data_IF_297110321275
#
_entry.id   IF_297110321275
#
_cell.length_a   1.000
_cell.length_b   1.000
_cell.length_c   1.000
_cell.angle_alpha   90.00
_cell.angle_beta   90.00
_cell.angle_gamma   90.00
#
_symmetry.space_group_name_H-M   'P 1'
#
loop_
_entity.id
_entity.type
_entity.pdbx_description
1 polymer ?
#
# COMPACT_ATOMS: atom_id res chain seq x y z
N UNK A 1 -0.59 -1.35 9.91
CA UNK A 1 -0.44 -0.69 11.39
C UNK A 1 -2.33 -0.26 11.85
N UNK A 2 -2.90 0.98 11.62
CA UNK A 2 -4.42 0.88 12.02
C UNK A 2 -5.24 -0.02 11.81
N UNK A 3 -5.12 -0.85 10.53
CA UNK A 3 -6.02 -1.64 10.33
C UNK A 3 -5.64 -3.24 11.58
N UNK A 4 -4.54 -3.39 11.14
CA UNK A 4 -4.25 -4.51 12.57
C UNK A 4 -4.20 -4.44 14.00
N UNK A 5 -4.77 -3.22 14.38
CA UNK A 5 -5.52 -2.55 15.60
C UNK A 5 -6.69 -2.91 15.67
N UNK A 6 -7.31 -2.83 14.81
CA UNK A 6 -8.75 -2.86 14.60
C UNK A 6 -8.99 -4.30 14.46
N UNK A 7 -8.52 -5.15 13.78
CA UNK A 7 -8.36 -6.64 13.88
C UNK A 7 -8.27 -7.10 15.12
N UNK A 8 -6.85 -6.68 15.07
CA UNK A 8 -6.32 -6.76 17.29
C UNK A 8 -7.08 -6.67 18.19
N UNK A 9 -8.17 -5.85 18.27
CA UNK A 9 -9.25 -4.88 18.98
C UNK A 9 -10.23 -6.05 18.95
N UNK A 10 -10.92 -6.42 17.59
CA UNK A 10 -12.23 -7.05 17.29
C UNK A 10 -12.15 -8.51 17.85
N UNK A 11 -10.72 -9.24 17.76
CA UNK A 11 -10.53 -10.44 18.59
C UNK A 11 -9.84 -10.57 19.57
N UNK A 12 -9.84 -9.31 20.62
CA UNK A 12 -9.39 -9.36 21.62
C UNK A 12 -8.19 -9.75 21.81
N UNK A 13 -7.24 -9.85 20.33
CA UNK A 13 -5.62 -9.78 20.52
C UNK A 13 -4.82 -8.76 21.40
N UNK A 14 -3.76 -9.05 21.67
CA UNK A 14 -2.73 -8.60 22.05
C UNK A 14 -1.35 -7.88 20.78
N UNK A 15 -1.73 -6.29 20.55
CA UNK A 15 -0.53 -6.31 19.18
C UNK A 15 0.63 -5.00 19.52
N UNK A 16 1.34 -5.21 19.24
CA UNK A 16 2.93 -5.11 19.40
C UNK A 16 3.31 -4.22 17.93
N UNK A 17 3.51 -3.16 17.84
CA UNK A 17 3.94 -2.15 17.09
C UNK A 17 5.06 -2.04 16.68
N UNK A 18 6.17 -2.42 16.00
CA UNK A 18 7.74 -1.82 16.31
C UNK A 18 7.84 -0.97 15.37
N UNK A 19 8.94 0.26 16.20
CA UNK A 19 8.68 1.35 14.96
C UNK A 19 10.56 1.75 15.09
N UNK A 20 10.94 2.46 14.26
CA UNK A 20 12.02 3.46 14.53
C UNK A 20 11.96 4.10 15.65
N UNK A 21 12.29 5.57 16.36
CA UNK A 21 12.18 6.04 16.90
C UNK A 21 11.20 7.21 16.46
N UNK A 22 10.16 7.62 16.84
CA UNK A 22 9.29 9.24 16.96
C UNK A 22 9.49 9.60 17.34
N UNK A 23 10.02 11.38 16.59
CA UNK A 23 10.01 12.55 16.63
C UNK A 23 8.92 13.09 18.23
N UNK A 24 9.63 13.46 19.30
CA UNK A 24 9.29 14.15 20.46
C UNK A 24 7.67 14.72 20.22
N UNK A 25 7.45 15.37 19.53
CA UNK A 25 5.92 15.84 19.08
C UNK A 25 5.08 14.42 18.84
N UNK A 26 5.37 13.44 18.32
CA UNK A 26 4.50 12.82 17.79
C UNK A 26 4.61 11.82 18.92
N UNK A 27 5.16 11.49 20.03
CA UNK A 27 5.35 10.61 21.18
C UNK A 27 4.54 11.22 22.14
N UNK A 28 4.79 12.58 22.14
CA UNK A 28 3.84 13.05 23.60
C UNK A 28 2.51 13.75 22.99
N UNK A 29 2.05 13.80 21.66
CA UNK A 29 0.65 14.16 21.55
C UNK A 29 0.57 12.93 19.89
N UNK A 30 0.27 12.04 20.17
CA UNK A 30 -0.08 11.41 18.96
C UNK A 30 -1.50 11.43 18.26
N UNK A 31 -1.15 11.52 17.18
CA UNK A 31 -2.49 12.11 16.02
C UNK A 31 -3.02 10.84 14.88
N UNK A 32 -3.94 11.27 14.05
CA UNK A 32 -4.23 10.28 12.99
C UNK A 32 -4.05 8.47 13.15
N UNK A 33 -3.52 8.10 12.46
CA UNK A 33 -3.78 6.53 12.40
C UNK A 33 -2.71 6.27 13.42
N UNK A 34 -1.96 6.81 13.98
CA UNK A 34 -1.02 6.57 15.16
C UNK A 34 -1.75 6.50 16.55
N UNK A 35 -2.52 7.79 16.71
CA UNK A 35 -3.59 7.85 17.89
C UNK A 35 -4.36 6.97 18.00
N UNK A 36 -5.55 6.60 16.99
CA UNK A 36 -6.35 5.91 16.72
C UNK A 36 -6.01 4.36 17.12
N UNK A 37 -4.37 4.19 16.46
CA UNK A 37 -4.08 2.11 16.78
C UNK A 37 -3.58 2.29 17.85
N UNK A 38 -3.61 2.92 18.80
CA UNK A 38 -2.94 3.40 20.69
C UNK A 38 -4.10 2.92 21.22
N UNK A 39 -5.47 4.16 20.71
CA UNK A 39 -6.87 4.03 21.58
C UNK A 39 -7.16 2.56 20.97
N UNK A 40 -6.68 1.67 20.35
CA UNK A 40 -7.70 0.53 20.12
C UNK A 40 -6.44 -0.69 20.94
N UNK A 41 -5.64 -0.38 22.02
CA UNK A 41 -4.65 -1.53 22.90
C UNK A 41 -3.22 -1.72 21.71
N UNK A 42 -3.09 -1.17 21.07
CA UNK A 42 -1.72 -0.98 19.98
C UNK A 42 -0.70 -1.13 21.47
N UNK A 43 0.48 -1.83 21.08
CA UNK A 43 1.06 -1.22 22.13
C UNK A 43 2.67 -0.87 21.19
N UNK A 44 2.73 0.61 20.96
CA UNK A 44 4.35 0.92 20.19
C UNK A 44 5.66 0.74 21.00
N UNK A 45 6.55 -0.10 20.36
CA UNK A 45 7.57 -0.71 20.65
C UNK A 45 8.52 0.08 19.71
N UNK A 46 9.45 1.04 20.34
CA UNK A 46 10.59 1.61 19.89
C UNK A 46 12.40 1.22 20.15
N UNK A 47 12.63 0.83 18.73
CA UNK A 47 14.20 0.19 18.71
C UNK A 47 14.68 1.24 17.95
N UNK A 48 16.06 1.71 18.56
CA UNK A 48 17.43 2.09 18.01
C UNK A 48 18.35 1.49 16.65
N UNK A 49 18.03 -0.06 17.12
CA UNK A 49 18.40 -1.17 15.96
C UNK A 49 17.75 -1.44 14.49
N UNK A 50 18.71 -2.05 13.84
CA UNK A 50 17.66 -2.09 12.12
C UNK A 50 16.67 -2.86 12.53
N UNK A 51 15.32 -2.33 12.04
CA UNK A 51 13.99 -2.57 12.01
C UNK A 51 13.71 -3.57 10.80
N UNK A 52 14.17 -4.62 11.55
CA UNK A 52 13.90 -6.03 10.91
C UNK A 52 12.87 -7.21 11.15
N UNK A 53 12.22 -8.20 11.05
CA UNK A 53 11.65 -9.14 11.16
C UNK A 53 12.61 -9.77 11.74
N UNK A 54 13.91 -10.21 11.80
CA UNK A 54 14.86 -10.83 12.41
C UNK A 54 14.95 -10.56 13.76
N UNK A 55 15.62 -8.71 13.49
CA UNK A 55 15.56 -8.41 14.92
C UNK A 55 14.71 -8.24 15.81
N UNK A 56 13.26 -7.91 14.78
CA UNK A 56 12.21 -8.14 15.86
C UNK A 56 12.01 -9.57 17.06
N UNK A 57 12.05 -10.41 16.40
CA UNK A 57 11.97 -11.83 16.74
C UNK A 57 12.84 -11.79 18.12
N UNK A 58 13.85 -11.53 18.05
CA UNK A 58 14.96 -11.71 18.98
C UNK A 58 14.22 -10.89 20.33
N UNK A 59 13.50 -10.37 20.65
CA UNK A 59 12.74 -9.62 21.24
C UNK A 59 11.91 -10.38 22.19
N UNK A 60 11.47 -11.56 21.90
CA UNK A 60 10.57 -12.28 21.83
C UNK A 60 11.37 -13.88 22.39
N UNK A 61 11.00 -14.76 23.04
CA UNK A 61 10.93 -16.10 23.27
C UNK A 61 10.04 -16.81 22.32
N UNK A 62 10.87 -18.07 21.41
CA UNK A 62 10.03 -18.75 20.77
C UNK A 62 8.52 -18.72 21.50
N UNK A 63 7.95 -18.45 21.23
CA UNK A 63 6.48 -18.79 21.48
C UNK A 63 5.47 -19.08 20.64
N UNK A 64 4.82 -19.90 19.70
CA UNK A 64 3.77 -20.22 19.18
C UNK A 64 2.69 -19.49 19.06
N UNK A 65 2.37 -19.23 20.02
CA UNK A 65 1.34 -17.96 20.12
C UNK A 65 1.15 -16.78 19.42
N UNK A 66 2.56 -16.48 19.40
CA UNK A 66 3.07 -14.61 18.45
C UNK A 66 2.74 -15.20 17.39
N UNK A 67 2.23 -14.29 16.58
CA UNK A 67 2.18 -13.93 15.15
C UNK A 67 3.24 -12.97 14.62
N UNK A 68 4.21 -13.59 14.21
CA UNK A 68 5.03 -12.35 13.40
C UNK A 68 4.62 -11.68 11.95
N UNK A 69 4.54 -10.48 11.64
CA UNK A 69 4.47 -9.77 10.47
C UNK A 69 4.80 -8.90 9.77
N UNK A 70 5.28 -8.93 8.55
CA UNK A 70 6.47 -7.97 7.95
C UNK A 70 5.40 -6.75 7.53
N UNK A 71 6.42 -5.33 7.50
CA UNK A 71 5.72 -4.32 7.28
C UNK A 71 5.14 -4.59 5.82
N UNK A 72 3.79 -3.93 6.36
CA UNK A 72 3.11 -4.05 4.85
C UNK A 72 2.30 -5.50 4.20
N UNK A 73 2.22 -6.20 5.34
CA UNK A 73 1.66 -7.88 5.18
C UNK A 73 2.75 -8.47 3.79
N UNK A 74 4.12 -8.35 4.05
CA UNK A 74 4.66 -8.53 3.13
C UNK A 74 4.76 -10.64 3.78
N UNK A 75 3.55 -11.45 3.21
CA UNK A 75 3.60 -12.62 3.82
C UNK A 75 2.25 -13.48 2.74
N UNK A 76 3.25 -14.65 2.94
CA UNK A 76 2.59 -15.63 1.97
C UNK A 76 1.31 -16.26 2.21
N UNK A 77 0.86 -15.85 3.23
CA UNK A 77 -0.58 -16.04 3.57
C UNK A 77 -1.71 -14.94 3.06
N UNK A 78 -0.77 -13.62 2.66
CA UNK A 78 -1.42 -12.44 1.86
C UNK A 78 -2.39 -13.28 0.40
N UNK A 79 -1.75 -14.12 -0.15
CA UNK A 79 -1.89 -14.55 -1.43
C UNK A 79 -3.62 -15.12 -1.34
N UNK A 80 -4.02 -15.97 -0.57
CA UNK A 80 -5.77 -16.26 0.03
C UNK A 80 -6.75 -14.80 -0.39
N UNK A 81 -6.42 -14.30 0.20
CA UNK A 81 -6.76 -12.65 0.17
C UNK A 81 -6.77 -12.43 -1.80
N UNK A 82 -6.04 -11.78 -1.48
CA UNK A 82 -5.59 -11.39 -3.08
C UNK A 82 -5.80 -12.60 -4.37
N UNK A 83 -6.51 -13.61 -3.88
CA UNK A 83 -6.53 -14.72 -5.22
C UNK A 83 -8.16 -14.63 -5.15
N UNK A 84 -8.74 -14.43 -3.76
CA UNK A 84 -10.21 -13.88 -3.99
C UNK A 84 -10.80 -12.36 -4.74
N UNK A 85 -9.56 -11.54 -4.58
CA UNK A 85 -9.86 -10.05 -4.64
C UNK A 85 -9.75 -10.54 -6.52
N UNK A 86 -8.35 -10.91 -7.39
CA UNK A 86 -8.42 -11.56 -8.07
C UNK A 86 -9.24 -12.34 -9.16
N UNK A 87 -10.36 -13.48 -7.98
CA UNK A 87 -11.47 -13.44 -8.57
C UNK A 87 -12.37 -12.43 -8.80
N UNK A 88 -12.34 -11.65 -8.15
CA UNK A 88 -13.37 -11.01 -7.98
C UNK A 88 -13.49 -9.67 -9.22
N UNK A 89 -12.14 -9.44 -9.53
CA UNK A 89 -11.94 -8.98 -10.52
C UNK A 89 -12.45 -9.44 -12.03
N UNK A 90 -11.30 -10.41 -12.04
CA UNK A 90 -12.14 -11.21 -13.33
C UNK A 90 -13.67 -11.40 -13.23
N UNK A 91 -13.99 -11.86 -11.98
CA UNK A 91 -16.09 -11.87 -11.98
C UNK A 91 -16.85 -10.62 -13.27
N UNK A 92 -15.83 -9.42 -12.19
CA UNK A 92 -16.65 -8.26 -12.64
C UNK A 92 -15.91 -7.90 -13.93
N UNK A 93 -14.77 -8.49 -14.25
CA UNK A 93 -14.71 -7.61 -16.03
C UNK A 93 -15.72 -8.86 -16.62
N UNK A 94 -15.73 -9.90 -16.36
CA UNK A 94 -16.41 -10.78 -17.68
C UNK A 94 -17.94 -10.86 -17.65
N UNK A 95 -18.14 -10.43 -15.89
CA UNK A 95 -19.69 -10.09 -15.95
C UNK A 95 -20.41 -8.81 -16.55
N UNK A 96 -19.27 -7.94 -17.41
CA UNK A 96 -19.77 -6.66 -18.32
C UNK A 96 -20.50 -6.53 -18.91
N UNK A 97 -20.92 -8.07 -20.09
CA UNK A 97 -21.14 -8.52 -21.31
C UNK A 97 -19.96 -7.58 -22.33
N UNK A 98 -19.31 -6.86 -22.06
CA UNK A 98 -18.31 -6.87 -22.92
C UNK A 98 -17.47 -7.74 -23.23
N UNK A 99 -17.93 -8.67 -24.55
CA UNK A 99 -17.50 -9.84 -25.45
C UNK A 99 -15.99 -9.31 -26.38
N UNK A 100 -16.35 -8.03 -25.82
CA UNK A 100 -14.95 -7.89 -26.62
C UNK A 100 -13.47 -7.00 -25.42
N UNK A 101 -13.83 -7.18 -24.01
CA UNK A 101 -12.76 -6.82 -23.28
C UNK A 101 -11.41 -7.88 -22.93
N UNK A 102 -10.88 -8.13 -24.57
CA UNK A 102 -9.40 -8.96 -24.49
C UNK A 102 -8.31 -8.63 -23.89
N UNK A 103 -8.26 -7.96 -23.42
CA UNK A 103 -7.42 -7.06 -22.60
C UNK A 103 -7.78 -5.98 -21.65
N UNK A 104 -6.79 -5.62 -20.42
CA UNK A 104 -7.36 -5.14 -19.29
C UNK A 104 -6.01 -4.47 -18.43
N UNK A 105 -5.92 -3.15 -17.86
CA UNK A 105 -4.62 -2.75 -17.04
C UNK A 105 -5.37 -2.60 -15.91
N UNK A 106 -4.87 -3.14 -14.62
CA UNK A 106 -4.88 -3.58 -13.40
C UNK A 106 -3.97 -2.65 -12.57
N UNK A 107 -4.60 -1.49 -12.26
CA UNK A 107 -3.22 -0.29 -11.62
C UNK A 107 -3.46 -0.32 -10.38
N UNK A 108 -2.40 -0.86 -9.45
CA UNK A 108 -2.45 -0.79 -8.32
C UNK A 108 -0.74 0.12 -7.34
N UNK A 109 -1.23 0.58 -6.33
CA UNK A 109 -0.17 1.63 -5.64
C UNK A 109 0.06 0.49 -4.83
N UNK A 110 1.87 0.81 -4.97
CA UNK A 110 2.73 -0.47 -4.09
C UNK A 110 3.67 0.13 -3.17
N UNK A 111 3.36 -0.16 -1.67
CA UNK A 111 4.99 0.18 -0.51
C UNK A 111 5.50 -1.09 -0.66
N UNK A 112 5.12 -2.18 -0.50
CA UNK A 112 5.55 -3.40 -0.53
C UNK A 112 5.61 -4.09 -2.15
N UNK A 113 4.93 -4.11 -2.56
CA UNK A 113 4.56 -4.57 -4.17
C UNK A 113 3.82 -6.10 -3.85
N UNK A 114 3.58 -6.49 -2.65
CA UNK A 114 3.07 -8.31 -2.55
C UNK A 114 1.42 -8.15 -2.75
N UNK A 115 0.57 -7.29 -3.09
CA UNK A 115 -0.73 -6.82 -3.93
C UNK A 115 -0.48 -7.09 -5.19
N UNK A 116 0.14 -6.59 -5.63
CA UNK A 116 0.76 -6.78 -6.90
C UNK A 116 0.75 -8.07 -7.59
N UNK A 117 2.28 -8.26 -6.54
CA UNK A 117 2.36 -9.73 -6.93
C UNK A 117 1.47 -10.64 -7.21
N UNK A 118 0.80 -10.79 -6.13
CA UNK A 118 0.04 -11.78 -6.10
C UNK A 118 -1.76 -11.43 -6.95
N UNK A 119 -1.64 -10.64 -7.13
CA UNK A 119 -2.84 -9.91 -7.92
C UNK A 119 -2.35 -11.18 -9.46
N UNK A 120 -1.30 -10.33 -9.75
CA UNK A 120 -0.89 -10.70 -10.71
C UNK A 120 -0.81 -12.33 -11.01
N UNK A 121 -0.76 -13.01 -10.32
CA UNK A 121 -0.61 -14.59 -10.04
C UNK A 121 -2.22 -15.23 -10.67
N UNK A 122 -3.26 -14.39 -10.17
CA UNK A 122 -4.31 -14.77 -10.21
C UNK A 122 -5.64 -14.21 -10.95
N UNK A 123 -5.22 -12.90 -11.59
CA UNK A 123 -6.04 -12.29 -12.33
C UNK A 123 -5.72 -12.89 -13.74
N UNK A 124 -7.01 -12.67 -14.74
CA UNK A 124 -7.08 -13.67 -15.79
C UNK A 124 -5.43 -13.37 -16.67
N UNK A 125 -5.17 -14.16 -17.79
CA UNK A 125 -3.59 -13.86 -18.13
C UNK A 125 -4.18 -13.31 -19.55
N UNK A 126 -5.36 -13.15 -19.90
CA UNK A 126 -5.62 -11.87 -20.65
C UNK A 126 -5.50 -10.39 -20.14
N UNK A 127 -5.53 -10.08 -18.73
CA UNK A 127 -5.43 -9.05 -17.85
C UNK A 127 -3.59 -8.74 -17.33
N UNK A 128 -2.81 -7.55 -17.58
CA UNK A 128 -1.98 -7.09 -16.89
C UNK A 128 -2.01 -6.41 -15.92
N UNK A 129 -1.10 -6.90 -14.61
CA UNK A 129 -1.62 -5.91 -13.19
C UNK A 129 -0.05 -4.75 -13.11
N UNK A 130 -0.58 -3.68 -13.47
CA UNK A 130 0.87 -2.53 -12.83
C UNK A 130 0.83 -1.73 -11.54
N UNK A 131 2.26 -1.64 -11.45
CA UNK A 131 1.79 -0.92 -10.09
C UNK A 131 3.36 -0.01 -10.02
N UNK A 132 3.08 1.44 -9.28
CA UNK A 132 4.09 2.31 -9.09
C UNK A 132 4.49 2.37 -7.52
N UNK A 133 5.74 2.27 -7.57
CA UNK A 133 6.93 2.17 -6.51
C UNK A 133 6.78 3.68 -5.99
N UNK A 134 5.77 3.34 -4.61
CA UNK A 134 5.38 4.68 -3.41
C UNK A 134 6.11 4.43 -2.54
N UNK A 135 6.73 3.67 -2.03
CA UNK A 135 8.34 3.42 -1.11
C UNK A 135 9.16 2.67 -1.52
N UNK A 136 10.77 3.33 -1.48
CA UNK A 136 11.74 2.78 -2.08
C UNK A 136 11.65 2.97 -3.17
N UNK A 137 12.00 2.13 -4.53
CA UNK A 137 12.35 2.73 -5.72
C UNK A 137 11.74 1.17 -6.34
N UNK A 138 11.98 1.01 -7.97
CA UNK A 138 11.67 -0.16 -8.92
C UNK A 138 12.58 -1.54 -8.59
N UNK A 139 13.45 -1.14 -8.48
CA UNK A 139 14.46 -2.72 -7.67
C UNK A 139 13.73 -2.63 -6.10
N UNK A 140 13.63 -1.87 -5.28
CA UNK A 140 13.47 -2.46 -3.75
C UNK A 140 11.94 -3.50 -4.32
N UNK A 141 11.78 -2.40 -5.33
CA UNK A 141 9.93 -3.48 -5.35
C UNK A 141 10.43 -4.88 -6.07
N UNK A 142 10.81 -5.02 -7.23
CA UNK A 142 11.66 -6.06 -7.72
C UNK A 142 11.92 -7.25 -6.58
N UNK A 143 13.24 -6.67 -5.87
CA UNK A 143 13.69 -7.71 -4.97
C UNK A 143 12.60 -8.46 -3.78
N UNK A 144 11.67 -7.72 -3.37
CA UNK A 144 10.82 -7.85 -2.63
C UNK A 144 9.86 -8.99 -3.03
N UNK A 145 9.27 -8.66 -4.04
CA UNK A 145 8.45 -10.09 -5.06
C UNK A 145 9.49 -10.74 -5.68
N UNK A 146 10.29 -11.25 -5.56
CA UNK A 146 11.18 -12.16 -6.32
C UNK A 146 11.59 -12.90 -5.12
N UNK A 147 11.51 -12.09 -4.35
CA UNK A 147 12.29 -12.96 -2.93
C UNK A 147 10.30 -13.84 -1.94
N UNK A 148 9.65 -13.36 -2.40
CA UNK A 148 8.23 -13.87 -2.23
C UNK A 148 8.05 -14.78 -2.94
N UNK A 149 8.35 -14.68 -4.12
CA UNK A 149 7.70 -15.39 -5.18
C UNK A 149 8.89 -16.77 -5.65
N UNK A 150 9.75 -16.26 -5.07
CA UNK A 150 11.50 -17.34 -5.22
C UNK A 150 11.40 -17.37 -6.95
N UNK A 151 11.26 -16.61 -7.70
CA UNK A 151 11.19 -16.51 -9.03
C UNK A 151 10.54 -17.39 -9.90
N UNK A 152 9.80 -17.63 -9.77
CA UNK A 152 8.37 -18.74 -10.26
C UNK A 152 7.40 -18.22 -11.11
N UNK A 153 7.22 -16.70 -10.55
CA UNK A 153 5.62 -16.15 -10.98
C UNK A 153 6.16 -15.37 -11.91
N UNK A 154 4.78 -15.11 -12.45
CA UNK A 154 4.96 -13.59 -13.38
C UNK A 154 4.79 -12.40 -12.50
N UNK A 155 5.49 -11.49 -13.11
CA UNK A 155 5.57 -10.25 -11.91
C UNK A 155 4.96 -9.47 -12.76
N UNK A 156 4.23 -8.50 -11.92
CA UNK A 156 3.58 -7.65 -12.39
C UNK A 156 4.51 -5.91 -13.08
N UNK A 157 4.27 -5.42 -14.36
CA UNK A 157 4.82 -3.99 -14.88
C UNK A 157 5.16 -3.20 -13.63
N UNK A 158 6.05 -2.39 -13.55
CA UNK A 158 6.71 -1.61 -12.67
C UNK A 158 6.46 -0.51 -13.42
N UNK A 159 5.50 0.51 -13.40
CA UNK A 159 5.52 2.05 -14.07
C UNK A 159 6.66 2.98 -13.22
N UNK A 160 7.70 3.56 -13.92
CA UNK A 160 8.12 4.45 -13.42
C UNK A 160 7.84 5.84 -13.76
N UNK A 161 7.81 6.82 -12.49
CA UNK A 161 7.44 8.03 -12.85
C UNK A 161 8.68 8.68 -13.24
N UNK A 162 8.41 9.92 -14.40
CA UNK A 162 9.27 10.76 -15.21
C UNK A 162 10.50 11.89 -14.51
N UNK A 163 10.34 11.49 -12.95
CA UNK A 163 11.27 11.81 -11.61
C UNK A 163 10.95 10.95 -10.79
N UNK A 164 12.21 11.14 -9.47
CA UNK A 164 12.40 10.33 -8.43
C UNK A 164 11.54 11.49 -7.43
N UNK A 165 10.57 10.50 -6.69
CA UNK A 165 10.12 10.95 -5.17
C UNK A 165 10.55 10.52 -4.62
N UNK A 166 10.33 10.63 -3.24
CA UNK A 166 10.87 10.15 -2.02
C UNK A 166 9.12 9.88 -0.86
N UNK A 167 9.44 8.71 -0.56
CA UNK A 167 8.16 8.60 -0.05
C UNK A 167 8.00 9.79 1.24
N UNK A 168 6.68 9.54 1.36
CA UNK A 168 6.15 10.87 2.50
C UNK A 168 6.60 12.08 2.56
N UNK A 169 6.97 12.44 1.32
CA UNK A 169 7.37 14.15 1.15
C UNK A 169 6.10 14.59 0.53
N UNK A 170 6.06 15.92 0.72
CA UNK A 170 4.85 16.60 0.36
C UNK A 170 5.05 17.23 -1.12
N UNK A 171 4.80 16.41 -2.39
CA UNK A 171 4.95 17.16 -3.50
C UNK A 171 3.32 18.01 -3.63
N UNK A 172 3.66 19.51 -3.79
CA UNK A 172 2.77 20.08 -4.42
C UNK A 172 1.73 19.74 -5.78
N UNK A 173 2.57 19.09 -6.85
CA UNK A 173 1.76 18.50 -7.45
C UNK A 173 0.83 16.84 -7.07
N UNK A 174 1.01 16.05 -6.39
CA UNK A 174 0.52 15.30 -5.50
C UNK A 174 -0.90 15.89 -4.99
N UNK A 175 -0.76 17.00 -4.11
CA UNK A 175 -1.96 17.53 -3.50
C UNK A 175 -3.00 18.03 -4.70
N UNK A 176 -2.93 18.61 -6.06
CA UNK A 176 -3.16 19.04 -7.09
C UNK A 176 -3.67 17.80 -7.64
N UNK A 177 -3.10 16.70 -7.64
CA UNK A 177 -4.03 15.28 -8.27
C UNK A 177 -4.88 15.03 -7.07
N UNK A 178 -4.73 15.00 -6.21
CA UNK A 178 -5.66 14.69 -5.15
C UNK A 178 -7.06 15.42 -5.24
N UNK A 179 -6.70 17.12 -5.00
CA UNK A 179 -8.15 17.53 -5.04
C UNK A 179 -8.59 17.40 -6.43
N UNK A 180 -8.05 17.16 -7.52
CA UNK A 180 -8.23 16.87 -9.00
C UNK A 180 -9.12 15.71 -9.00
N UNK A 181 -8.51 14.69 -8.62
CA UNK A 181 -9.19 13.00 -8.51
C UNK A 181 -10.70 13.39 -7.56
N UNK A 182 -10.82 14.40 -6.42
CA UNK A 182 -11.83 14.12 -5.50
C UNK A 182 -12.82 14.97 -6.22
N UNK A 183 -12.52 16.18 -7.07
CA UNK A 183 -13.52 16.77 -7.29
C UNK A 183 -14.03 16.03 -9.31
N UNK A 184 -13.35 15.20 -9.66
CA UNK A 184 -13.87 14.90 -10.67
C UNK A 184 -14.85 13.47 -11.06
N UNK A 185 -14.12 12.77 -9.76
CA UNK A 185 -15.00 11.42 -9.42
C UNK A 185 -15.73 11.43 -8.30
N UNK A 186 -15.80 12.74 -7.33
CA UNK A 186 -16.59 12.05 -6.04
C UNK A 186 -16.03 11.27 -4.90
N UNK A 187 -14.89 10.73 -5.23
CA UNK A 187 -13.76 9.84 -4.63
C UNK A 187 -12.81 10.51 -3.83
N UNK A 188 -12.57 9.93 -2.56
CA UNK A 188 -11.58 10.47 -1.58
C UNK A 188 -10.59 9.61 -1.81
N UNK A 189 -9.74 10.20 -2.28
CA UNK A 189 -8.00 9.02 -2.72
C UNK A 189 -6.97 9.28 -1.36
N UNK A 190 -6.40 8.18 -0.91
CA UNK A 190 -5.20 8.56 0.30
C UNK A 190 -4.52 9.94 -0.40
N UNK A 191 -3.62 10.47 0.46
CA UNK A 191 -2.53 11.02 -0.27
C UNK A 191 -0.80 11.08 -0.29
N UNK A 192 -1.13 9.92 0.10
CA UNK A 192 0.55 9.18 0.47
C UNK A 192 0.89 8.27 -1.02
N UNK A 193 -0.29 7.54 -1.35
CA UNK A 193 -0.09 6.48 -2.33
C UNK A 193 -0.62 7.03 -3.92
N UNK A 194 -2.00 7.13 -3.89
CA UNK A 194 -2.85 7.13 -5.08
C UNK A 194 -2.37 8.35 -5.73
N UNK A 195 -2.01 9.68 -5.15
CA UNK A 195 -1.80 10.93 -5.86
C UNK A 195 -0.27 10.46 -7.26
N UNK A 196 0.94 9.94 -6.29
CA UNK A 196 2.07 9.26 -7.82
C UNK A 196 1.46 8.43 -8.18
N UNK A 197 0.58 7.28 -7.94
CA UNK A 197 0.20 6.02 -8.94
C UNK A 197 -0.99 6.71 -10.33
N UNK A 198 -1.49 7.71 -9.53
CA UNK A 198 -2.10 8.17 -10.61
C UNK A 198 -1.55 9.16 -11.65
N UNK A 199 -0.98 9.82 -11.17
CA UNK A 199 0.44 10.88 -11.99
C UNK A 199 0.87 9.80 -12.89
N UNK A 200 1.49 8.49 -12.31
CA UNK A 200 2.51 7.97 -13.04
C UNK A 200 1.75 7.22 -14.18
N UNK A 201 0.45 6.44 -13.71
CA UNK A 201 -0.34 5.95 -14.81
C UNK A 201 -1.12 6.86 -15.76
N UNK A 202 -1.58 8.07 -15.35
CA UNK A 202 -1.61 9.17 -16.40
C UNK A 202 -0.43 9.25 -17.73
N UNK A 203 0.63 9.48 -16.71
CA UNK A 203 1.43 9.87 -17.62
C UNK A 203 2.15 8.25 -19.20
N UNK A 204 1.83 7.32 -18.19
CA UNK A 204 1.51 6.10 -19.43
C UNK A 204 0.17 5.55 -19.88
N UNK A 205 -1.03 7.03 -20.17
CA UNK A 205 -2.05 6.05 -20.05
C UNK A 205 -2.33 5.43 -21.74
N UNK A 206 -1.71 6.45 -22.80
CA UNK A 206 -1.99 5.67 -24.31
C UNK A 206 -1.21 4.20 -24.58
N UNK A 207 -0.28 4.06 -23.37
CA UNK A 207 0.84 2.56 -23.76
C UNK A 207 -0.02 1.72 -22.78
N UNK A 208 -0.76 2.15 -21.96
CA UNK A 208 -1.86 0.86 -21.35
C UNK A 208 -2.96 0.12 -21.97
N UNK A 209 -2.77 -1.01 -21.94
CA UNK A 209 -4.04 -1.99 -22.46
C UNK A 209 -5.57 -1.63 -21.79
N UNK A 210 -6.33 -0.95 -22.78
CA UNK A 210 -7.60 -1.13 -22.21
C UNK A 210 -8.34 -1.80 -22.07
N UNK A 211 -9.67 -1.38 -21.08
CA UNK A 211 -10.10 -0.80 -20.09
C UNK A 211 -8.78 -0.75 -18.55
N UNK A 212 -8.45 0.15 -18.45
CA UNK A 212 -7.77 0.71 -16.86
C UNK A 212 -8.61 0.84 -16.06
N UNK A 213 -8.55 -0.62 -14.75
CA UNK A 213 -9.05 -0.18 -13.48
C UNK A 213 -8.29 -0.10 -12.41
N UNK A 214 -8.09 0.97 -11.76
CA UNK A 214 -7.77 1.54 -10.67
C UNK A 214 -7.55 0.72 -9.43
N UNK A 215 -7.50 0.50 -8.88
CA UNK A 215 -7.02 -0.52 -7.76
C UNK A 215 -7.07 0.59 -6.03
N UNK A 216 -8.43 1.15 -5.63
CA UNK A 216 -7.91 1.96 -4.71
C UNK A 216 -8.13 1.22 -3.32
N UNK A 217 -6.69 1.28 -2.65
CA UNK A 217 -6.53 0.50 -1.81
C UNK A 217 -7.26 1.06 -0.20
N UNK A 218 -7.53 2.17 -0.30
CA UNK A 218 -7.97 2.83 1.33
C UNK A 218 -6.96 3.47 1.98
N UNK A 219 -6.63 3.81 3.11
CA UNK A 219 -5.82 4.61 3.54
C UNK A 219 -6.19 6.10 3.73
N UNK A 220 -7.17 6.47 3.19
CA UNK A 220 -7.68 7.85 3.38
C UNK A 220 -7.61 8.46 4.53
N UNK A 221 -8.05 7.76 6.22
CA UNK A 221 -7.89 8.04 7.49
C UNK A 221 -6.14 8.64 7.88
N UNK A 222 -5.26 8.71 6.60
CA UNK A 222 -4.23 8.85 6.82
C UNK A 222 -3.90 10.63 6.23
N UNK A 223 -5.04 10.69 5.32
CA UNK A 223 -5.25 12.20 5.09
C UNK A 223 -5.56 13.47 6.24
N UNK A 224 -5.89 13.39 6.81
CA UNK A 224 -6.02 14.32 8.00
C UNK A 224 -4.59 14.85 8.39
N UNK A 225 -3.82 14.26 8.41
CA UNK A 225 -2.29 14.16 8.76
C UNK A 225 -1.28 14.28 7.71
N UNK A 226 -1.70 14.17 6.55
CA UNK A 226 -1.11 14.87 5.46
C UNK A 226 -1.96 15.90 4.92
N UNK A 227 -2.54 16.66 4.91
CA UNK A 227 -3.04 17.83 5.17
C UNK A 227 -2.80 18.81 5.74
N UNK A 228 -2.52 18.29 7.01
CA UNK A 228 -1.95 19.33 8.15
C UNK A 228 0.11 19.40 7.39
N UNK A 229 0.49 18.72 7.04
CA UNK A 229 1.54 18.63 7.06
C UNK A 229 1.82 19.80 5.66
N UNK A 230 0.89 19.24 4.23
CA UNK A 230 0.72 19.93 3.44
C UNK A 230 0.69 21.85 3.98
N UNK A 231 -0.29 22.03 4.27
CA UNK A 231 -0.37 23.57 5.59
C UNK A 231 0.55 24.35 5.80
N UNK A 232 1.10 23.15 6.79
CA UNK A 232 2.56 23.77 7.40
C UNK A 232 3.29 24.43 6.77
N UNK A 233 3.66 23.39 5.28
CA UNK A 233 4.35 23.57 4.39
C UNK A 233 4.09 25.06 3.38
N UNK A 234 2.88 25.33 3.16
CA UNK A 234 2.51 26.47 2.66
C UNK A 234 2.72 27.59 3.44
N UNK A 235 2.83 27.75 4.47
CA UNK A 235 3.03 28.97 5.31
C UNK A 235 4.10 29.43 6.00
N UNK A 236 4.82 28.57 5.45
CA UNK A 236 6.24 29.17 5.43
C UNK A 236 6.72 29.55 4.57
#
# INVERSE_FOLDING_TARGET
MLALAQFCALHKLSFDYWLKPLPKTLKNMPFGNYKAALSLGMTARCTDQVLTLATIKNHYKEDPDILFLAQGGADRRAEEGLKLCAKKINDYLKSRNISQIRQASIVIASGTGVSALYLQQHIDQAYQVYTVACVGDKDYLYDQMNALSQGKWRLPTILSPLKKYHFGVCYPEHLAMYYKLKEQTGIEFDLLYDPLTWQVMLESYYELPQPIIYLHCGGVSGNESMLKRYYRLSVR
#
